data_IF_184676944417
#
_entry.id   IF_184676944417
#
_cell.length_a   1.000
_cell.length_b   1.000
_cell.length_c   1.000
_cell.angle_alpha   90.00
_cell.angle_beta   90.00
_cell.angle_gamma   90.00
#
_symmetry.space_group_name_H-M   'P 1'
#
loop_
_entity.id
_entity.type
_entity.pdbx_description
1 polymer ?
#
# COMPACT_ATOMS: atom_id res chain seq x y z
N UNK A 1 62.40 -29.25 63.65
CA UNK A 1 61.47 -30.36 63.28
C UNK A 1 59.98 -29.95 63.52
N UNK A 2 59.07 -30.10 62.40
CA UNK A 2 57.98 -29.80 62.49
C UNK A 2 57.25 -28.36 62.57
N UNK A 3 56.24 -27.69 62.13
CA UNK A 3 55.20 -28.35 61.13
C UNK A 3 54.88 -27.85 60.20
N UNK A 4 54.85 -27.83 58.43
CA UNK A 4 54.46 -27.17 57.57
C UNK A 4 52.64 -27.84 56.75
N UNK A 5 52.37 -27.02 56.31
CA UNK A 5 50.84 -27.81 56.21
C UNK A 5 50.67 -28.31 54.59
N UNK A 6 50.22 -29.74 54.70
CA UNK A 6 49.64 -30.43 53.45
C UNK A 6 48.40 -30.10 52.97
N UNK A 7 47.32 -29.10 53.50
CA UNK A 7 46.33 -28.87 52.89
C UNK A 7 46.23 -28.17 51.57
N UNK A 8 46.80 -28.06 50.37
CA UNK A 8 46.28 -27.06 49.22
C UNK A 8 46.56 -27.55 48.21
N UNK A 9 46.21 -29.12 47.86
CA UNK A 9 46.53 -30.21 46.91
C UNK A 9 45.40 -30.12 45.94
N UNK A 10 44.13 -29.92 45.80
CA UNK A 10 43.54 -30.23 45.10
C UNK A 10 42.70 -29.49 44.56
N UNK A 11 42.75 -27.96 44.14
CA UNK A 11 41.64 -27.21 43.89
C UNK A 11 42.17 -26.96 42.03
N UNK A 12 43.49 -27.22 41.45
CA UNK A 12 43.85 -26.46 40.24
C UNK A 12 44.19 -27.18 39.06
N UNK A 13 43.96 -28.53 39.08
CA UNK A 13 44.12 -29.17 37.77
C UNK A 13 43.16 -28.88 36.99
N UNK A 14 41.67 -28.49 36.88
CA UNK A 14 40.50 -28.05 35.99
C UNK A 14 40.63 -26.97 35.66
N UNK A 15 41.79 -26.30 35.99
CA UNK A 15 42.35 -24.78 35.27
C UNK A 15 42.82 -24.70 33.70
N UNK A 16 43.59 -25.84 33.22
CA UNK A 16 44.31 -25.79 32.47
C UNK A 16 44.20 -26.08 31.16
N UNK A 17 42.81 -27.10 30.96
CA UNK A 17 42.54 -27.17 29.97
C UNK A 17 41.39 -26.23 29.04
N UNK A 18 41.08 -24.61 29.49
CA UNK A 18 40.17 -24.18 29.38
C UNK A 18 40.81 -22.80 28.37
N UNK A 19 42.00 -22.65 28.54
CA UNK A 19 43.15 -21.38 28.38
C UNK A 19 43.91 -22.13 26.67
N UNK A 20 43.37 -22.78 25.53
CA UNK A 20 44.16 -23.18 24.83
C UNK A 20 43.30 -22.69 23.14
N UNK A 21 42.25 -22.89 23.18
CA UNK A 21 40.79 -22.51 22.11
C UNK A 21 40.15 -21.51 22.54
N UNK A 22 40.17 -20.11 23.08
CA UNK A 22 39.68 -19.01 23.27
C UNK A 22 40.03 -17.76 22.71
N UNK A 23 41.44 -17.83 21.68
CA UNK A 23 41.91 -16.63 21.48
C UNK A 23 42.17 -16.59 20.36
N UNK A 24 41.51 -17.13 19.20
CA UNK A 24 41.55 -17.11 17.61
C UNK A 24 39.82 -16.49 17.29
N UNK A 25 38.71 -16.08 17.78
CA UNK A 25 37.83 -15.50 17.66
C UNK A 25 38.05 -13.73 17.53
N UNK A 26 38.82 -13.24 18.63
CA UNK A 26 38.94 -12.31 19.06
C UNK A 26 40.62 -11.00 19.09
N UNK A 27 41.26 -12.36 18.07
CA UNK A 27 42.56 -12.03 17.75
C UNK A 27 43.01 -11.26 16.58
N UNK A 28 41.98 -10.88 15.92
CA UNK A 28 41.85 -10.20 14.54
C UNK A 28 41.99 -8.70 14.74
N UNK A 29 41.50 -8.23 15.27
CA UNK A 29 40.70 -6.98 15.39
C UNK A 29 41.47 -5.41 15.94
N UNK A 30 42.30 -5.91 16.31
CA UNK A 30 42.66 -4.54 17.13
C UNK A 30 43.70 -3.25 16.04
N UNK A 31 43.66 -3.72 14.62
CA UNK A 31 44.40 -2.95 13.49
C UNK A 31 44.18 -2.50 12.82
N UNK A 32 42.21 -2.94 12.71
CA UNK A 32 41.37 -2.12 11.31
C UNK A 32 40.39 -1.72 11.75
N UNK A 33 40.68 -0.61 13.26
CA UNK A 33 39.07 -0.24 13.28
C UNK A 33 39.38 1.44 12.53
N UNK A 34 40.58 2.13 12.24
CA UNK A 34 40.49 3.04 11.50
C UNK A 34 40.40 3.46 10.00
N UNK A 35 40.03 1.78 9.08
CA UNK A 35 39.66 2.28 7.53
C UNK A 35 38.85 1.34 7.51
N UNK A 36 37.94 0.69 8.06
CA UNK A 36 36.71 -0.02 7.55
C UNK A 36 35.34 0.73 8.68
N UNK A 37 35.12 1.40 9.33
CA UNK A 37 34.39 2.22 9.76
C UNK A 37 33.08 3.21 8.68
N UNK A 38 33.95 3.30 7.76
CA UNK A 38 33.09 4.09 6.31
C UNK A 38 32.11 2.76 5.65
N UNK A 39 32.81 1.74 6.17
CA UNK A 39 32.15 0.54 4.96
C UNK A 39 30.99 -0.01 5.33
N UNK A 40 30.50 0.08 7.00
CA UNK A 40 29.69 -0.26 7.76
C UNK A 40 28.10 0.73 8.14
N UNK A 41 28.85 1.98 7.71
CA UNK A 41 27.96 3.18 8.28
C UNK A 41 27.26 2.88 6.88
N UNK A 42 27.47 3.53 6.02
CA UNK A 42 27.10 3.16 4.54
C UNK A 42 25.90 2.97 3.81
N UNK A 43 25.62 1.61 4.41
CA UNK A 43 24.22 0.38 4.37
C UNK A 43 23.02 1.90 5.06
N UNK A 44 23.28 2.07 6.13
CA UNK A 44 22.49 2.76 7.22
C UNK A 44 21.76 4.07 6.80
N UNK A 45 23.03 4.84 6.22
CA UNK A 45 22.09 6.07 6.12
C UNK A 45 22.11 6.45 5.00
N UNK A 46 22.20 5.44 3.87
CA UNK A 46 21.60 5.40 2.48
C UNK A 46 20.01 4.62 2.31
N UNK A 47 19.86 3.81 3.71
CA UNK A 47 18.32 3.28 3.58
C UNK A 47 17.25 4.08 4.50
N UNK A 48 17.64 5.63 4.89
CA UNK A 48 16.64 6.30 5.50
C UNK A 48 16.03 6.94 4.51
N UNK A 49 17.15 7.04 3.30
CA UNK A 49 16.85 8.01 1.65
C UNK A 49 16.05 7.06 0.87
N UNK A 50 16.49 5.69 0.70
CA UNK A 50 15.85 4.19 0.17
C UNK A 50 14.43 4.00 0.95
N UNK A 51 14.03 3.99 1.97
CA UNK A 51 12.59 4.25 2.78
C UNK A 51 11.74 5.06 2.16
N UNK A 52 12.18 6.17 2.22
CA UNK A 52 11.62 7.23 1.95
C UNK A 52 11.11 7.35 0.63
N UNK A 53 11.86 6.83 -0.59
CA UNK A 53 11.59 6.88 -2.03
C UNK A 53 10.60 5.61 -2.28
N UNK A 54 11.10 4.65 -1.48
CA UNK A 54 9.83 3.16 -1.65
C UNK A 54 8.97 3.63 -1.16
N UNK A 55 8.60 4.76 0.05
CA UNK A 55 7.42 5.08 0.51
C UNK A 55 6.73 6.18 -0.47
N UNK A 56 7.29 6.82 -1.47
CA UNK A 56 6.56 7.70 -2.24
C UNK A 56 6.47 7.34 -3.42
N UNK A 57 7.21 6.12 -4.09
CA UNK A 57 6.92 4.98 -4.80
C UNK A 57 5.63 4.34 -5.07
N UNK A 58 5.43 3.61 -3.32
CA UNK A 58 4.46 2.72 -3.42
C UNK A 58 3.08 4.07 -3.37
N UNK A 59 3.17 5.10 -2.70
CA UNK A 59 2.20 6.03 -2.78
C UNK A 59 1.53 6.48 -4.30
N UNK A 60 2.80 6.84 -4.91
CA UNK A 60 2.12 6.92 -6.61
C UNK A 60 1.74 6.10 -7.12
N UNK A 61 2.38 4.91 -7.09
CA UNK A 61 1.43 3.29 -7.53
C UNK A 61 0.22 3.67 -7.51
N UNK A 62 0.38 3.55 -5.93
CA UNK A 62 -1.52 3.32 -5.49
C UNK A 62 -2.60 4.70 -6.39
N UNK A 63 -1.86 5.72 -6.39
CA UNK A 63 -2.57 6.60 -7.24
C UNK A 63 -2.49 6.56 -8.44
N UNK A 64 -1.77 6.26 -8.76
CA UNK A 64 -2.02 5.62 -10.60
C UNK A 64 -2.77 4.29 -10.73
N UNK A 65 -2.96 3.61 -9.97
CA UNK A 65 -3.59 2.52 -9.94
C UNK A 65 -5.45 2.73 -9.40
N UNK A 66 -5.65 3.76 -8.67
CA UNK A 66 -6.94 4.69 -8.62
C UNK A 66 -7.45 5.27 -9.30
N UNK A 67 -6.21 5.95 -10.19
CA UNK A 67 -6.62 6.58 -11.20
C UNK A 67 -6.79 6.22 -12.34
N UNK A 68 -6.28 4.73 -12.65
CA UNK A 68 -6.94 3.98 -13.63
C UNK A 68 -8.38 3.21 -13.67
N UNK A 69 -8.12 2.72 -12.72
CA UNK A 69 -9.46 2.31 -11.96
C UNK A 69 -10.63 2.59 -12.12
N UNK A 70 -10.89 4.28 -11.85
CA UNK A 70 -11.63 5.14 -11.53
C UNK A 70 -11.64 5.50 -13.64
N UNK A 71 -11.07 5.34 -14.22
CA UNK A 71 -10.98 5.91 -15.43
C UNK A 71 -11.87 4.91 -16.17
N UNK A 72 -11.67 3.36 -15.68
CA UNK A 72 -12.31 2.34 -16.58
C UNK A 72 -13.86 2.36 -16.11
N UNK A 73 -14.01 2.82 -14.17
CA UNK A 73 -15.74 2.88 -14.27
C UNK A 73 -15.94 4.10 -14.86
N UNK A 74 -15.58 5.39 -15.04
CA UNK A 74 -15.94 6.12 -16.03
C UNK A 74 -16.39 5.94 -17.20
N UNK A 75 -15.33 5.05 -18.58
CA UNK A 75 -16.05 4.35 -18.86
C UNK A 75 -17.12 3.54 -18.85
N UNK A 76 -17.42 2.23 -17.85
CA UNK A 76 -18.29 1.57 -17.41
C UNK A 76 -20.09 2.68 -17.49
N UNK A 77 -19.60 3.05 -16.57
CA UNK A 77 -21.04 4.32 -16.10
C UNK A 77 -21.27 5.10 -17.34
N UNK A 78 -20.29 5.72 -18.41
CA UNK A 78 -21.04 6.43 -19.41
C UNK A 78 -21.34 5.16 -20.76
N UNK A 79 -20.80 3.66 -20.56
CA UNK A 79 -21.27 2.98 -21.83
C UNK A 79 -23.21 2.57 -21.59
N UNK A 80 -22.38 2.03 -20.06
CA UNK A 80 -24.04 2.11 -19.20
C UNK A 80 -24.81 3.23 -19.60
N UNK A 81 -24.91 4.47 -18.96
CA UNK A 81 -26.31 5.57 -19.60
C UNK A 81 -26.12 5.35 -21.00
N UNK A 82 -25.12 5.12 -22.20
CA UNK A 82 -25.55 4.93 -23.76
C UNK A 82 -26.45 3.56 -23.67
N UNK A 83 -26.18 2.74 -23.06
CA UNK A 83 -27.04 2.10 -23.03
C UNK A 83 -28.18 1.82 -23.17
N UNK A 84 -28.66 2.80 -22.12
CA UNK A 84 -29.89 2.88 -21.47
C UNK A 84 -30.21 3.80 -22.21
N UNK A 85 -30.24 4.43 -22.55
CA UNK A 85 -30.56 6.23 -23.34
C UNK A 85 -30.49 5.42 -24.95
N UNK A 86 -30.35 4.41 -25.38
CA UNK A 86 -31.10 3.78 -27.02
C UNK A 86 -31.88 2.85 -26.41
N UNK A 87 -32.90 2.99 -26.99
CA UNK A 87 -34.55 2.00 -26.97
C UNK A 87 -34.06 0.86 -27.89
N UNK A 88 -33.48 -0.06 -27.43
CA UNK A 88 -33.42 -1.53 -27.69
C UNK A 88 -34.89 -1.75 -28.38
N UNK A 89 -35.48 -0.94 -29.53
CA UNK A 89 -36.37 -1.31 -30.18
C UNK A 89 -36.18 -1.74 -31.58
N UNK A 90 -36.32 -2.97 -31.92
CA UNK A 90 -36.38 -3.69 -32.80
C UNK A 90 -37.38 -2.85 -34.23
N UNK A 91 -36.04 -2.20 -34.79
CA UNK A 91 -37.29 -1.81 -36.05
C UNK A 91 -38.00 -0.47 -35.10
N UNK A 92 -37.80 0.36 -34.43
CA UNK A 92 -38.33 1.77 -33.95
C UNK A 92 -37.78 2.53 -34.33
N UNK A 93 -38.24 4.06 -34.52
CA UNK A 93 -38.13 5.12 -35.32
C UNK A 93 -37.01 5.77 -34.54
N UNK A 94 -36.04 5.92 -35.28
CA UNK A 94 -35.03 7.27 -34.83
C UNK A 94 -34.87 8.20 -34.42
N UNK A 95 -35.17 8.43 -32.65
CA UNK A 95 -35.27 10.01 -32.95
C UNK A 95 -35.94 10.41 -30.99
N UNK A 96 -36.45 9.47 -30.29
CA UNK A 96 -37.30 9.85 -29.13
C UNK A 96 -36.17 8.88 -28.25
N UNK A 97 -35.16 9.87 -27.64
CA UNK A 97 -34.38 9.39 -26.75
C UNK A 97 -34.85 9.69 -25.41
N UNK A 98 -35.37 9.46 -24.66
CA UNK A 98 -36.35 9.66 -22.77
C UNK A 98 -35.25 8.38 -22.29
N UNK A 99 -34.73 9.15 -21.31
CA UNK A 99 -33.67 8.35 -19.99
C UNK A 99 -35.01 7.55 -19.37
N UNK A 100 -35.79 6.57 -19.85
CA UNK A 100 -36.13 6.06 -19.24
C UNK A 100 -36.17 4.87 -18.24
N UNK A 101 -35.88 5.09 -16.71
CA UNK A 101 -35.70 3.99 -15.86
C UNK A 101 -36.29 2.80 -16.39
N UNK A 102 -36.31 1.75 -17.25
CA UNK A 102 -36.22 0.31 -17.48
C UNK A 102 -36.77 -0.79 -16.30
N UNK A 103 -36.05 -0.21 -15.06
CA UNK A 103 -36.38 -1.51 -14.12
C UNK A 103 -34.80 -2.12 -14.03
N UNK A 104 -34.18 -2.42 -15.20
CA UNK A 104 -32.91 -3.30 -15.53
C UNK A 104 -31.95 -2.73 -14.46
N UNK A 105 -31.60 -4.07 -13.73
CA UNK A 105 -30.13 -3.90 -12.87
C UNK A 105 -28.87 -3.36 -13.46
N UNK A 106 -28.42 -2.27 -12.85
CA UNK A 106 -26.98 -1.65 -12.90
C UNK A 106 -26.09 -3.14 -13.89
N UNK A 107 -25.46 -3.04 -14.34
CA UNK A 107 -24.19 -3.81 -14.46
C UNK A 107 -23.48 -4.22 -13.74
N UNK A 108 -22.91 -5.47 -13.37
CA UNK A 108 -22.15 -5.44 -12.16
C UNK A 108 -21.22 -4.88 -12.16
N UNK A 109 -20.46 -4.77 -13.28
CA UNK A 109 -19.15 -4.17 -13.36
C UNK A 109 -19.14 -2.71 -12.83
N UNK A 110 -20.12 -1.80 -12.90
CA UNK A 110 -20.58 -0.75 -12.51
C UNK A 110 -20.22 -0.67 -10.59
N UNK A 111 -20.23 -1.94 -9.60
CA UNK A 111 -20.47 -1.93 -8.69
C UNK A 111 -18.77 -1.93 -8.31
N UNK A 112 -18.35 -0.77 -8.18
CA UNK A 112 -17.10 -0.66 -6.88
C UNK A 112 -16.92 -1.14 -6.11
N UNK A 113 -17.59 -1.63 -5.26
CA UNK A 113 -16.72 -2.10 -4.33
C UNK A 113 -15.78 -3.97 -4.84
N UNK A 114 -16.21 -4.10 -6.06
CA UNK A 114 -15.76 -5.56 -6.26
C UNK A 114 -14.03 -5.76 -6.23
N UNK A 115 -13.59 -4.38 -7.21
CA UNK A 115 -12.49 -4.01 -7.33
C UNK A 115 -11.60 -3.76 -6.17
N UNK A 116 -10.51 -4.73 -6.06
CA UNK A 116 -9.40 -4.19 -4.98
C UNK A 116 -8.75 -3.08 -5.21
N UNK A 117 -8.78 -1.92 -6.25
CA UNK A 117 -8.34 -0.64 -5.72
C UNK A 117 -9.18 0.17 -5.29
N UNK A 118 -9.96 0.12 -5.55
CA UNK A 118 -11.56 0.82 -4.55
C UNK A 118 -11.27 0.17 -2.75
N UNK A 119 -11.00 -0.94 -2.72
CA UNK A 119 -10.61 -1.40 -1.48
C UNK A 119 -9.83 -1.40 -0.39
N UNK A 120 -8.39 -0.83 -1.43
CA UNK A 120 -7.41 -0.48 -1.04
C UNK A 120 -7.72 1.66 -0.98
N UNK A 121 -8.35 1.86 -1.74
CA UNK A 121 -8.87 3.45 -1.66
C UNK A 121 -9.54 3.85 -0.60
N UNK A 122 -10.86 2.76 0.02
CA UNK A 122 -11.69 3.40 0.81
C UNK A 122 -11.15 3.72 2.44
N UNK A 123 -9.98 3.09 2.87
CA UNK A 123 -8.86 3.62 4.26
C UNK A 123 -8.87 4.73 4.53
N UNK A 124 -8.60 5.62 3.23
CA UNK A 124 -8.08 6.80 2.58
C UNK A 124 -9.07 7.82 2.46
N UNK A 125 -9.99 7.65 2.22
CA UNK A 125 -11.55 8.37 1.50
C UNK A 125 -11.44 9.25 3.16
N UNK A 126 -12.53 10.29 2.81
CA UNK A 126 -12.84 11.46 3.93
C UNK A 126 -14.01 10.84 3.81
N UNK A 127 -14.40 11.08 5.03
CA UNK A 127 -16.02 10.42 5.94
C UNK A 127 -16.73 10.85 5.42
N UNK A 128 -16.65 12.09 4.87
CA UNK A 128 -17.98 12.76 3.91
C UNK A 128 -18.21 11.97 2.66
N UNK A 129 -17.18 11.81 1.94
CA UNK A 129 -16.97 11.21 0.35
C UNK A 129 -17.02 9.60 0.56
N UNK A 130 -16.73 9.06 1.38
CA UNK A 130 -17.01 7.48 1.94
C UNK A 130 -18.76 7.34 2.16
N UNK A 131 -19.21 8.51 2.35
CA UNK A 131 -21.02 8.37 2.96
C UNK A 131 -21.59 8.66 1.91
N UNK A 132 -21.06 9.70 0.64
CA UNK A 132 -21.75 9.94 -0.85
C UNK A 132 -21.48 8.44 -1.54
N UNK A 133 -20.44 8.17 -1.17
CA UNK A 133 -20.05 7.01 -2.02
C UNK A 133 -20.92 5.95 -1.97
N UNK A 134 -20.81 5.41 -1.00
CA UNK A 134 -22.26 4.39 -0.24
C UNK A 134 -23.60 4.64 -0.71
N UNK A 135 -23.68 5.98 -0.41
CA UNK A 135 -25.05 6.69 -1.08
C UNK A 135 -25.71 6.03 -2.72
N UNK A 136 -24.10 7.01 -3.17
CA UNK A 136 -24.51 6.42 -4.86
C UNK A 136 -24.23 5.44 -5.05
N UNK A 137 -23.93 4.25 -4.55
CA UNK A 137 -23.54 2.99 -4.80
C UNK A 137 -24.47 2.22 -4.78
N UNK A 138 -25.44 2.59 -3.56
CA UNK A 138 -26.40 2.06 -3.46
C UNK A 138 -28.01 2.80 -4.33
N UNK A 139 -27.52 3.88 -5.43
CA UNK A 139 -28.12 4.11 -6.26
C UNK A 139 -28.32 4.09 -7.69
N UNK A 140 -29.22 4.10 -8.52
CA UNK A 140 -29.30 3.40 -10.34
C UNK A 140 -27.67 4.53 -10.74
N UNK A 141 -27.54 4.30 -11.30
CA UNK A 141 -26.58 5.10 -12.50
C UNK A 141 -27.01 6.07 -12.74
N UNK A 142 -28.57 5.75 -13.49
CA UNK A 142 -29.32 6.26 -13.97
C UNK A 142 -29.72 7.86 -13.52
N UNK A 143 -30.09 7.21 -12.21
CA UNK A 143 -30.91 8.25 -11.41
C UNK A 143 -30.08 9.02 -10.10
N UNK A 144 -28.42 8.74 -10.31
CA UNK A 144 -27.82 9.62 -9.57
C UNK A 144 -27.02 10.84 -9.80
N UNK A 145 -27.40 12.01 -9.06
CA UNK A 145 -27.41 13.19 -9.40
C UNK A 145 -25.99 13.55 -9.75
N UNK A 146 -25.25 12.80 -9.21
CA UNK A 146 -23.64 12.70 -9.42
C UNK A 146 -23.11 11.27 -9.70
N UNK A 147 -21.88 11.41 -10.65
CA UNK A 147 -21.03 9.87 -11.12
C UNK A 147 -20.20 10.04 -9.70
N UNK A 148 -20.11 8.91 -9.72
CA UNK A 148 -19.38 8.19 -8.90
C UNK A 148 -17.63 8.30 -9.33
N UNK A 149 -17.38 8.13 -10.49
CA UNK A 149 -16.45 8.48 -10.61
C UNK A 149 -15.58 9.92 -10.37
N UNK A 150 -17.01 10.51 -10.73
CA UNK A 150 -16.31 12.15 -10.78
C UNK A 150 -16.01 12.50 -8.90
N UNK A 151 -17.11 11.80 -8.18
CA UNK A 151 -16.64 12.16 -6.22
C UNK A 151 -15.37 11.68 -6.53
N UNK A 152 -14.91 10.00 -6.64
CA UNK A 152 -13.81 9.58 -6.57
C UNK A 152 -12.42 10.52 -7.10
N UNK A 153 -12.38 10.48 -8.27
CA UNK A 153 -11.77 11.62 -8.92
C UNK A 153 -11.30 13.12 -8.22
N UNK A 154 -11.93 13.26 -7.70
CA UNK A 154 -11.82 14.71 -6.91
C UNK A 154 -11.19 14.49 -5.11
N UNK A 155 -11.61 13.17 -4.83
CA UNK A 155 -10.95 12.35 -3.29
C UNK A 155 -9.68 12.11 -3.53
N UNK A 156 -9.38 11.13 -5.17
CA UNK A 156 -8.20 11.19 -5.12
C UNK A 156 -6.79 12.40 -5.15
N UNK A 157 -7.26 12.99 -6.14
CA UNK A 157 -6.47 14.46 -6.17
C UNK A 157 -6.65 15.32 -4.83
N UNK A 158 -7.51 15.00 -4.10
CA UNK A 158 -7.16 15.65 -2.63
C UNK A 158 -6.27 14.96 -1.49
N UNK A 159 -6.20 13.31 -1.75
CA UNK A 159 -5.34 12.65 -1.27
C UNK A 159 -3.75 12.73 -1.91
N UNK A 160 -3.49 12.92 -3.25
CA UNK A 160 -2.42 13.57 -3.69
C UNK A 160 -1.69 14.73 -3.03
N UNK A 161 -2.57 15.73 -3.51
CA UNK A 161 -2.21 16.64 -2.51
C UNK A 161 -1.87 16.63 -0.89
N UNK A 162 -2.63 15.88 -0.06
CA UNK A 162 -2.22 15.62 1.27
C UNK A 162 -1.06 15.17 1.57
N UNK A 163 -0.86 13.94 0.46
CA UNK A 163 0.69 13.38 0.34
C UNK A 163 1.82 14.15 -0.01
N UNK A 164 1.51 15.13 -0.42
CA UNK A 164 2.73 15.92 -1.25
C UNK A 164 3.40 15.33 -2.49
N UNK A 165 2.52 14.64 -3.26
CA UNK A 165 2.90 14.02 -4.45
C UNK A 165 2.85 15.24 -5.89
N UNK A 166 2.51 16.06 -5.88
CA UNK A 166 1.82 17.22 -6.67
C UNK A 166 1.72 18.15 -5.67
#
# INVERSE_FOLDING_TARGET
>A
MSVSGLEGALSCQNASMASEVMVALIGGGAGLVSGAIGSLLAPWSTWGVERNRLKRERRTQLIAEWREGVDNLRQIESDAVVEFRAPRIPGGPEGLRMLVDDGSPDPKEADVSRYHWYASLKPHLSSETAKVVDELAGTRIINRKKSLPVVLSDEIVNIEKKWKLV
#
